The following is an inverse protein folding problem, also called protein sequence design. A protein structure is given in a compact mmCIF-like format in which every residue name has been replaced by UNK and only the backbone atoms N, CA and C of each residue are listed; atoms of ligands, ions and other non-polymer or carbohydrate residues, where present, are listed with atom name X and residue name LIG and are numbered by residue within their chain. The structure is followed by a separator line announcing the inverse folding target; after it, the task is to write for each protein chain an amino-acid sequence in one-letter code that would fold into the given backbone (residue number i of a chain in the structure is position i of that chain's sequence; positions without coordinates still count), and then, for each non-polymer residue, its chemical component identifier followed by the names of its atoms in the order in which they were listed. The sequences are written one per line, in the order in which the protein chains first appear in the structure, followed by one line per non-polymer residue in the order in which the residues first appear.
data_IF_479542300592
#
_entry.id   IF_479542300592
#
_cell.length_a   1.000
_cell.length_b   1.000
_cell.length_c   1.000
_cell.angle_alpha   90.00
_cell.angle_beta   90.00
_cell.angle_gamma   90.00
#
_symmetry.space_group_name_H-M   'P 1'
#
loop_
_entity.id
_entity.type
_entity.pdbx_description
1 polymer ?
#
# COMPACT_ATOMS: atom_id res chain seq x y z
N UNK A 1 -63.12 18.02 -9.76
CA UNK A 1 -63.27 16.83 -9.29
C UNK A 1 -63.10 15.78 -10.77
N UNK A 2 -62.01 15.49 -10.95
CA UNK A 2 -61.54 14.71 -11.99
C UNK A 2 -60.39 13.66 -11.32
N UNK A 3 -60.66 12.53 -11.77
CA UNK A 3 -60.10 11.43 -11.04
C UNK A 3 -58.72 10.88 -11.60
N UNK A 4 -58.40 10.47 -11.43
CA UNK A 4 -57.18 9.60 -11.66
C UNK A 4 -56.81 8.54 -11.36
N UNK A 5 -57.22 7.39 -11.80
CA UNK A 5 -56.85 5.84 -11.70
C UNK A 5 -55.61 5.39 -11.64
N UNK A 6 -55.02 4.65 -11.09
CA UNK A 6 -54.06 3.72 -10.64
C UNK A 6 -53.17 3.14 -12.05
N UNK A 7 -52.05 3.17 -12.00
CA UNK A 7 -51.12 2.79 -12.71
C UNK A 7 -50.20 2.04 -12.08
N UNK A 8 -50.11 0.68 -10.84
CA UNK A 8 -48.95 0.11 -10.56
C UNK A 8 -47.87 -0.51 -11.25
N UNK A 9 -46.97 -0.09 -11.54
CA UNK A 9 -46.06 -1.50 -12.05
C UNK A 9 -45.14 -2.24 -11.27
N UNK A 10 -45.56 -3.28 -11.17
CA UNK A 10 -44.77 -4.44 -10.68
C UNK A 10 -43.77 -4.56 -11.53
N UNK A 11 -42.23 -4.00 -11.29
CA UNK A 11 -41.20 -4.80 -11.71
C UNK A 11 -41.14 -6.18 -11.39
N UNK A 12 -41.10 -7.36 -12.04
CA UNK A 12 -40.13 -8.69 -12.18
C UNK A 12 -38.92 -8.33 -12.07
N UNK A 13 -38.41 -8.61 -10.70
CA UNK A 13 -36.65 -8.50 -10.38
C UNK A 13 -36.31 -10.45 -10.58
N UNK A 14 -35.94 -10.37 -11.72
CA UNK A 14 -34.99 -12.12 -12.11
C UNK A 14 -34.27 -12.21 -11.33
N UNK A 15 -33.92 -12.76 -9.93
CA UNK A 15 -32.68 -13.40 -9.51
C UNK A 15 -31.68 -13.54 -10.03
N UNK A 16 -30.67 -13.17 -10.11
CA UNK A 16 -29.61 -14.12 -11.06
C UNK A 16 -28.75 -14.50 -9.68
N UNK A 17 -28.29 -15.71 -9.28
CA UNK A 17 -27.53 -16.38 -7.93
C UNK A 17 -26.18 -16.36 -8.47
N UNK A 18 -25.51 -15.50 -7.97
CA UNK A 18 -24.10 -15.37 -8.14
C UNK A 18 -23.54 -16.14 -7.46
N UNK A 19 -22.82 -17.84 -8.01
CA UNK A 19 -21.88 -18.57 -7.34
C UNK A 19 -20.89 -17.62 -6.65
N UNK A 20 -20.91 -17.68 -5.25
CA UNK A 20 -19.67 -16.78 -4.50
C UNK A 20 -18.28 -18.28 -5.28
N UNK A 21 -17.08 -17.31 -5.30
CA UNK A 21 -16.03 -18.64 -5.33
C UNK A 21 -15.99 -18.66 -3.72
N UNK A 22 -15.57 -19.98 -3.48
CA UNK A 22 -15.20 -20.44 -1.77
C UNK A 22 -13.74 -20.13 -2.02
N UNK A 23 -13.31 -19.26 -0.53
CA UNK A 23 -12.39 -19.39 -0.62
C UNK A 23 -11.26 -20.43 -0.53
N UNK A 24 -10.31 -20.21 -1.64
CA UNK A 24 -9.08 -21.34 -1.26
C UNK A 24 -8.30 -20.52 -0.12
N UNK A 25 -7.85 -22.02 0.71
CA UNK A 25 -7.60 -21.80 1.54
C UNK A 25 -5.86 -21.38 1.13
N UNK A 26 -5.37 -20.73 1.16
CA UNK A 26 -4.12 -20.64 1.06
C UNK A 26 -3.59 -19.68 2.43
N UNK A 27 -3.68 -20.58 3.03
CA UNK A 27 -2.71 -20.05 4.49
C UNK A 27 -1.03 -19.24 4.52
N UNK A 28 -1.16 -17.87 3.76
CA UNK A 28 -0.22 -16.88 3.46
C UNK A 28 -0.47 -15.84 3.75
N UNK A 29 -1.87 -15.62 4.05
CA UNK A 29 -2.26 -13.77 4.57
C UNK A 29 -2.02 -13.91 6.01
N UNK A 30 -0.66 -13.72 6.31
CA UNK A 30 -0.49 -13.02 7.27
C UNK A 30 -0.91 -11.91 7.80
N UNK A 31 -2.03 -11.61 8.81
CA UNK A 31 -2.58 -10.08 8.97
C UNK A 31 -1.91 -9.92 9.76
N UNK A 32 -0.78 -8.63 9.11
CA UNK A 32 -0.28 -7.46 9.91
C UNK A 32 -1.47 -6.43 10.74
N UNK A 33 -1.61 -6.91 11.62
CA UNK A 33 -2.76 -6.32 12.80
C UNK A 33 -1.77 -5.18 13.04
N UNK A 34 -2.53 -3.63 12.80
CA UNK A 34 -2.21 -2.72 13.93
C UNK A 34 -2.47 -2.47 15.21
N UNK A 35 -1.27 -2.34 16.02
CA UNK A 35 -1.77 -1.77 17.42
C UNK A 35 -0.83 -0.89 18.01
N UNK A 36 -2.22 0.05 18.67
CA UNK A 36 -2.22 1.30 19.09
C UNK A 36 -1.41 1.76 19.86
N UNK A 37 0.08 2.06 19.34
CA UNK A 37 1.60 2.48 19.64
C UNK A 37 2.06 3.01 18.71
N UNK A 38 1.84 3.26 16.94
CA UNK A 38 2.68 3.71 16.29
C UNK A 38 3.79 3.41 15.56
N UNK A 39 3.85 1.71 15.70
CA UNK A 39 4.55 0.69 14.57
C UNK A 39 4.23 -0.28 13.75
N UNK A 40 4.79 -0.69 12.41
CA UNK A 40 4.64 -2.25 11.96
C UNK A 40 5.15 -3.08 12.26
N UNK A 41 4.74 -4.11 12.66
CA UNK A 41 5.62 -5.06 13.15
C UNK A 41 6.07 -6.13 12.00
N UNK A 42 7.05 -6.19 11.15
CA UNK A 42 7.46 -6.81 10.38
C UNK A 42 7.11 -8.41 10.86
N UNK A 43 6.14 -9.51 9.96
CA UNK A 43 6.25 -10.74 10.88
C UNK A 43 7.92 -11.11 10.39
N UNK A 44 8.65 -11.94 11.75
CA UNK A 44 9.89 -11.94 11.60
C UNK A 44 9.64 -13.40 10.64
N UNK A 45 10.30 -14.09 9.86
CA UNK A 45 10.42 -15.41 8.96
C UNK A 45 11.33 -16.20 10.22
N UNK A 46 9.97 -17.23 10.76
CA UNK A 46 9.89 -18.46 11.53
C UNK A 46 8.92 -19.64 11.34
N UNK A 47 8.67 -19.92 10.67
CA UNK A 47 8.11 -21.55 10.10
C UNK A 47 8.24 -22.14 11.26
N UNK A 48 8.00 -22.38 12.59
CA UNK A 48 7.97 -23.95 12.70
C UNK A 48 6.87 -25.04 12.74
N UNK A 49 7.11 -25.86 11.84
CA UNK A 49 6.22 -27.15 11.83
C UNK A 49 6.18 -27.82 13.26
N UNK A 50 5.08 -27.32 14.05
CA UNK A 50 5.17 -28.54 15.30
C UNK A 50 4.50 -29.54 14.25
N UNK A 51 5.13 -30.32 14.10
CA UNK A 51 4.78 -32.16 13.88
C UNK A 51 4.01 -32.94 15.15
N UNK A 52 2.71 -32.73 15.70
CA UNK A 52 2.23 -33.43 16.75
C UNK A 52 2.04 -34.93 16.22
N UNK A 53 3.22 -36.11 16.55
CA UNK A 53 2.80 -37.25 16.62
C UNK A 53 3.05 -37.38 17.70
N UNK A 54 1.88 -38.37 18.15
CA UNK A 54 1.62 -38.81 19.46
C UNK A 54 2.45 -40.29 20.08
N UNK A 55 3.06 -40.26 21.05
CA UNK A 55 3.42 -41.35 21.93
C UNK A 55 4.11 -42.40 21.52
N UNK A 56 5.36 -42.55 21.78
CA UNK A 56 5.65 -43.56 22.52
C UNK A 56 7.48 -43.59 22.56
N UNK A 57 8.46 -43.43 23.83
CA UNK A 57 9.05 -43.90 24.35
C UNK A 57 10.63 -44.02 23.99
N UNK A 58 11.23 -43.52 24.55
CA UNK A 58 12.94 -43.51 25.00
C UNK A 58 13.73 -42.77 24.09
N UNK A 59 14.64 -42.02 24.50
CA UNK A 59 16.22 -41.38 24.35
C UNK A 59 16.51 -40.52 23.57
N UNK A 60 16.91 -39.23 24.05
CA UNK A 60 17.39 -38.17 23.11
C UNK A 60 18.78 -38.74 23.17
N UNK A 61 19.53 -38.37 22.01
CA UNK A 61 20.48 -38.50 21.20
C UNK A 61 21.08 -37.21 21.33
N UNK A 62 21.97 -36.82 22.32
CA UNK A 62 22.98 -35.54 22.12
C UNK A 62 23.77 -36.05 21.15
N UNK A 63 23.42 -34.76 19.87
CA UNK A 63 24.14 -34.72 19.01
C UNK A 63 25.22 -33.40 18.43
N UNK A 64 26.55 -33.72 19.11
CA UNK A 64 27.75 -32.84 18.80
C UNK A 64 28.11 -32.83 17.34
N UNK A 65 27.47 -31.86 16.94
CA UNK A 65 27.87 -30.95 15.50
C UNK A 65 29.13 -30.82 14.92
N UNK A 66 30.02 -31.57 14.93
CA UNK A 66 31.63 -31.35 14.14
C UNK A 66 31.38 -29.67 12.79
N UNK A 67 31.98 -28.82 13.18
CA UNK A 67 32.10 -28.03 12.24
C UNK A 67 33.24 -28.34 10.63
N UNK A 68 32.56 -28.53 9.61
CA UNK A 68 33.60 -28.83 8.69
C UNK A 68 33.47 -27.54 8.12
N UNK A 69 35.08 -27.29 7.37
CA UNK A 69 34.90 -25.99 6.82
C UNK A 69 34.57 -26.50 5.71
N UNK A 70 33.59 -25.04 4.78
CA UNK A 70 33.37 -25.14 3.69
C UNK A 70 33.83 -24.66 3.00
N UNK A 71 35.05 -24.57 1.60
CA UNK A 71 35.61 -23.73 0.99
C UNK A 71 34.81 -22.98 0.17
N UNK A 72 34.63 -22.09 0.12
CA UNK A 72 34.36 -20.82 -0.45
C UNK A 72 34.91 -20.67 -2.27
N UNK A 73 34.11 -21.02 -3.16
CA UNK A 73 34.43 -21.05 -4.38
C UNK A 73 34.19 -19.22 -4.84
N UNK A 74 35.55 -19.20 -5.33
CA UNK A 74 36.00 -18.04 -6.33
C UNK A 74 34.28 -17.64 -6.96
N UNK A 75 33.93 -16.34 -6.74
CA UNK A 75 32.91 -15.93 -7.65
C UNK A 75 34.13 -14.93 -8.44
N UNK A 76 33.29 -15.48 -9.89
CA UNK A 76 33.87 -14.78 -11.00
C UNK A 76 32.91 -13.24 -11.26
N UNK A 77 33.48 -12.39 -11.10
CA UNK A 77 32.91 -10.95 -11.52
C UNK A 77 32.37 -10.70 -12.78
N UNK A 78 31.46 -11.09 -12.94
CA UNK A 78 30.72 -10.45 -14.33
C UNK A 78 30.37 -8.48 -14.39
N UNK A 79 30.93 -7.98 -15.05
CA UNK A 79 30.98 -6.49 -15.12
C UNK A 79 29.13 -6.10 -14.89
N UNK A 80 28.86 -5.45 -13.91
CA UNK A 80 27.50 -4.91 -13.70
C UNK A 80 27.10 -4.15 -15.02
N UNK A 81 25.64 -4.47 -15.51
CA UNK A 81 25.32 -3.90 -16.77
C UNK A 81 24.81 -2.71 -15.92
N UNK A 82 25.21 -1.29 -16.90
CA UNK A 82 24.40 0.46 -16.27
C UNK A 82 23.34 -0.48 -16.06
N UNK A 83 22.60 0.57 -15.05
CA UNK A 83 21.00 0.57 -14.60
C UNK A 83 20.26 1.57 -16.28
N UNK A 84 19.14 1.16 -16.48
CA UNK A 84 18.74 0.99 -17.73
C UNK A 84 18.06 2.46 -17.25
N UNK A 85 18.14 4.01 -17.82
CA UNK A 85 17.23 4.75 -17.05
C UNK A 85 15.83 4.74 -17.44
N UNK A 86 15.05 4.60 -16.45
CA UNK A 86 13.72 4.16 -17.33
C UNK A 86 13.20 5.93 -17.50
N UNK A 87 12.71 5.09 -18.64
CA UNK A 87 12.49 6.56 -19.02
C UNK A 87 10.97 6.92 -18.75
N UNK A 88 10.89 8.07 -17.64
CA UNK A 88 9.74 8.66 -17.49
C UNK A 88 8.93 8.91 -18.70
N UNK A 89 7.63 7.65 -18.84
CA UNK A 89 6.69 8.58 -20.09
C UNK A 89 5.98 9.25 -18.96
N UNK A 90 6.49 10.88 -18.88
CA UNK A 90 6.03 11.82 -18.56
C UNK A 90 4.75 12.39 -19.20
N UNK A 91 4.53 11.94 -20.86
CA UNK A 91 3.76 12.30 -21.57
C UNK A 91 2.16 11.93 -21.40
N UNK A 92 1.69 11.99 -20.57
CA UNK A 92 0.10 12.93 -20.63
C UNK A 92 -0.41 12.22 -19.30
N UNK A 93 0.10 12.42 -18.16
CA UNK A 93 -0.76 12.11 -16.90
C UNK A 93 -1.29 13.27 -16.21
N UNK A 94 -2.36 13.06 -15.97
CA UNK A 94 -3.64 14.31 -15.05
C UNK A 94 -3.35 14.43 -14.04
N UNK A 95 -3.83 15.18 -12.83
CA UNK A 95 -4.50 14.26 -11.61
C UNK A 95 -3.42 14.27 -10.75
N UNK A 96 -3.57 13.19 -10.04
CA UNK A 96 -3.05 13.10 -8.67
C UNK A 96 -1.60 12.11 -9.53
N UNK A 97 -1.41 10.88 -10.22
CA UNK A 97 -0.53 10.48 -10.71
C UNK A 97 0.74 11.30 -11.44
N UNK A 98 0.57 12.29 -11.76
CA UNK A 98 1.18 12.89 -12.51
C UNK A 98 1.95 14.12 -10.92
N UNK A 99 1.65 13.84 -9.98
CA UNK A 99 1.96 14.35 -8.74
C UNK A 99 2.81 13.38 -8.44
N UNK A 100 2.42 12.40 -8.04
CA UNK A 100 3.17 10.77 -7.70
C UNK A 100 4.13 11.06 -8.88
N UNK A 101 4.26 10.80 -10.00
CA UNK A 101 5.24 10.43 -10.92
C UNK A 101 6.60 11.76 -10.64
N UNK A 102 6.07 12.79 -10.61
CA UNK A 102 7.16 14.09 -10.52
C UNK A 102 7.91 14.09 -9.39
N UNK A 103 7.03 13.59 -8.23
CA UNK A 103 8.28 13.33 -6.75
C UNK A 103 8.80 12.22 -6.55
N UNK A 104 8.40 10.97 -6.87
CA UNK A 104 9.47 10.16 -6.96
C UNK A 104 10.44 9.97 -8.28
N UNK A 105 10.45 10.65 -9.11
CA UNK A 105 11.07 11.10 -10.29
C UNK A 105 12.39 12.41 -9.57
N UNK A 106 12.05 13.18 -9.28
CA UNK A 106 12.93 14.02 -8.70
C UNK A 106 13.65 13.21 -7.10
N UNK A 107 13.19 12.44 -6.43
CA UNK A 107 13.79 11.73 -5.42
C UNK A 107 14.46 10.38 -5.94
N UNK A 108 14.85 10.16 -7.00
CA UNK A 108 15.72 9.00 -8.20
C UNK A 108 14.85 8.01 -7.85
N UNK A 109 13.29 7.76 -7.60
CA UNK A 109 12.90 6.41 -7.45
C UNK A 109 12.18 5.99 -8.24
N UNK A 110 12.10 4.64 -8.54
CA UNK A 110 11.00 4.15 -10.02
C UNK A 110 10.04 4.41 -10.08
N UNK A 111 9.49 4.61 -11.30
CA UNK A 111 8.38 4.75 -11.31
C UNK A 111 7.29 4.35 -10.73
N UNK A 112 6.20 4.48 -9.74
CA UNK A 112 4.91 3.78 -9.58
C UNK A 112 3.85 3.04 -11.23
N UNK A 113 3.64 1.93 -11.61
CA UNK A 113 2.40 1.83 -12.16
C UNK A 113 0.97 1.83 -11.69
N UNK A 114 0.13 3.12 -12.35
CA UNK A 114 -1.27 3.37 -11.87
C UNK A 114 -2.47 1.81 -11.75
N UNK A 115 -2.80 1.85 -11.13
CA UNK A 115 -3.10 0.45 -10.95
C UNK A 115 -4.64 1.00 -10.03
N UNK A 116 -5.82 0.27 -10.80
CA UNK A 116 -6.95 0.93 -11.25
C UNK A 116 -8.38 -0.27 -10.02
N UNK A 117 -7.56 -1.03 -9.08
CA UNK A 117 -7.96 -2.15 -8.23
C UNK A 117 -7.39 -0.70 -7.20
N UNK A 118 -6.91 -0.73 -6.72
CA UNK A 118 -5.90 0.04 -5.75
C UNK A 118 -6.84 1.74 -5.47
N UNK A 119 -7.03 1.77 -6.55
CA UNK A 119 -7.79 3.54 -7.04
C UNK A 119 -9.38 3.48 -6.35
N UNK A 120 -10.13 1.97 -6.61
CA UNK A 120 -11.44 1.64 -5.96
C UNK A 120 -11.40 1.21 -4.66
N UNK A 121 -9.80 0.62 -4.33
CA UNK A 121 -9.62 0.36 -2.78
C UNK A 121 -9.67 1.90 -2.11
N UNK A 122 -8.88 2.40 -2.35
CA UNK A 122 -8.66 4.46 -1.70
C UNK A 122 -10.30 4.80 -2.06
N UNK A 123 -10.58 4.91 -3.02
CA UNK A 123 -11.95 5.46 -2.60
C UNK A 123 -12.35 4.90 -1.74
N UNK A 124 -13.59 3.78 -1.94
CA UNK A 124 -13.85 2.49 -0.95
C UNK A 124 -13.87 3.06 0.75
N UNK A 125 -11.75 3.25 1.21
CA UNK A 125 -11.47 3.85 2.60
C UNK A 125 -11.85 4.97 2.77
N UNK A 126 -11.35 5.85 1.55
CA UNK A 126 -12.16 7.19 1.64
C UNK A 126 -13.64 7.56 2.53
N UNK A 127 -14.36 6.81 1.58
CA UNK A 127 -15.42 6.40 1.72
C UNK A 127 -16.63 5.86 3.01
N UNK A 128 -15.35 5.08 3.09
CA UNK A 128 -16.25 4.10 4.93
C UNK A 128 -15.15 4.64 5.95
N UNK A 129 -14.25 6.09 5.61
CA UNK A 129 -13.96 6.53 7.17
C UNK A 129 -15.03 7.53 7.34
N UNK A 130 -15.98 8.32 6.59
CA UNK A 130 -16.86 8.95 7.05
C UNK A 130 -16.00 10.28 7.36
N UNK A 131 -15.40 10.77 6.98
CA UNK A 131 -14.41 12.35 6.92
C UNK A 131 -13.43 11.75 8.12
N UNK A 132 -13.16 10.88 8.40
CA UNK A 132 -11.60 10.34 9.79
C UNK A 132 -10.87 10.10 9.09
N UNK A 133 -9.02 9.74 9.43
CA UNK A 133 -8.29 9.38 8.83
C UNK A 133 -8.72 7.69 9.57
N UNK A 134 -9.30 6.76 9.08
CA UNK A 134 -9.35 5.39 8.94
C UNK A 134 -8.86 5.05 8.36
N UNK A 135 -7.83 4.11 8.65
CA UNK A 135 -7.27 3.05 7.95
C UNK A 135 -8.11 1.53 7.37
N UNK A 136 -8.26 1.42 5.97
CA UNK A 136 -9.07 0.05 6.14
C UNK A 136 -7.98 -0.76 4.71
N UNK A 137 -7.29 -1.69 5.03
CA UNK A 137 -6.54 -2.21 4.00
C UNK A 137 -7.35 -3.16 2.89
N UNK A 138 -7.71 -3.22 2.07
CA UNK A 138 -8.69 -4.17 1.43
C UNK A 138 -7.65 -4.97 0.44
N UNK A 139 -8.60 -6.00 -0.09
CA UNK A 139 -7.55 -7.02 -0.71
C UNK A 139 -6.68 -6.49 -2.18
N UNK A 140 -5.57 -6.97 -1.83
CA UNK A 140 -4.44 -6.60 -2.98
C UNK A 140 -3.71 -5.01 -2.14
N UNK A 141 -4.39 -4.22 -1.42
CA UNK A 141 -3.42 -3.33 -1.12
C UNK A 141 -2.71 -3.47 0.06
N UNK A 142 -1.08 -3.47 0.21
CA UNK A 142 -0.03 -3.96 1.22
C UNK A 142 0.10 -2.66 2.15
N UNK A 143 0.36 -1.78 1.58
CA UNK A 143 0.07 0.14 2.17
C UNK A 143 -0.54 0.81 1.99
N UNK A 144 -0.90 1.94 2.74
CA UNK A 144 -1.98 2.74 2.83
C UNK A 144 -1.83 4.18 3.55
N UNK A 145 -1.94 5.39 2.76
CA UNK A 145 -1.41 6.66 3.20
C UNK A 145 -2.95 7.31 3.55
N UNK A 146 -3.21 8.31 4.38
CA UNK A 146 -4.69 9.35 4.50
C UNK A 146 -4.26 10.21 4.73
N UNK A 147 -5.21 11.25 4.50
CA UNK A 147 -4.83 12.68 4.47
C UNK A 147 -5.76 13.27 4.04
N UNK A 148 -6.45 14.68 5.05
CA UNK A 148 -7.65 15.30 5.17
C UNK A 148 -7.05 16.54 3.77
N UNK A 149 -8.50 16.56 2.90
CA UNK A 149 -8.04 17.38 1.63
C UNK A 149 -9.25 17.39 0.94
N UNK A 150 -9.90 18.46 -0.32
CA UNK A 150 -10.21 18.35 -0.85
C UNK A 150 -10.05 17.31 -2.56
N UNK A 151 -10.92 17.54 -3.08
CA UNK A 151 -10.93 17.01 -4.48
C UNK A 151 -10.19 17.31 -5.49
N UNK A 152 -9.13 17.99 -5.53
CA UNK A 152 -8.58 18.85 -6.39
C UNK A 152 -6.52 18.40 -6.52
N UNK A 153 -6.26 18.77 -7.76
CA UNK A 153 -4.44 18.51 -7.64
C UNK A 153 -3.85 19.61 -6.39
N UNK A 154 -4.41 20.71 -6.18
CA UNK A 154 -3.35 21.24 -5.11
C UNK A 154 -3.74 21.02 -3.66
N UNK A 155 -4.47 20.36 -3.51
CA UNK A 155 -5.02 19.93 -2.15
C UNK A 155 -4.39 18.37 -1.95
N UNK A 156 -4.26 17.29 -3.42
CA UNK A 156 -3.13 16.10 -2.80
C UNK A 156 -1.81 16.70 -3.34
N UNK A 157 -1.54 17.73 -3.68
CA UNK A 157 -0.10 18.14 -3.96
C UNK A 157 0.44 18.52 -2.23
N UNK A 158 -0.43 19.55 -1.63
CA UNK A 158 -0.65 19.48 -0.14
C UNK A 158 -0.26 18.27 0.49
N UNK A 159 -1.60 17.33 0.56
CA UNK A 159 -1.00 16.10 1.36
C UNK A 159 -0.37 14.73 1.05
N UNK A 160 0.15 14.56 -0.27
CA UNK A 160 1.59 14.03 -0.64
C UNK A 160 3.00 14.47 -0.47
N UNK A 161 2.88 15.77 -1.14
CA UNK A 161 4.12 16.27 -0.70
C UNK A 161 4.26 16.87 0.62
N UNK A 162 3.49 18.02 0.93
CA UNK A 162 3.35 18.93 2.51
C UNK A 162 3.24 18.28 3.64
N UNK A 163 2.24 16.97 3.70
CA UNK A 163 1.87 16.24 4.37
C UNK A 163 2.73 14.86 4.33
N UNK A 164 2.64 13.86 3.53
CA UNK A 164 3.80 12.72 3.73
C UNK A 164 5.04 12.66 3.62
N UNK A 165 5.31 13.15 1.86
CA UNK A 165 6.74 12.91 2.17
C UNK A 165 7.77 13.94 2.93
N UNK A 166 6.86 15.26 3.57
CA UNK A 166 7.94 16.24 4.41
C UNK A 166 7.76 15.73 5.77
N UNK A 167 7.01 14.41 5.87
CA UNK A 167 7.45 13.79 7.95
C UNK A 167 9.02 13.82 7.22
N UNK A 168 9.56 13.26 6.23
CA UNK A 168 11.13 13.58 6.55
C UNK A 168 11.82 14.00 5.31
N UNK A 169 12.11 15.93 5.88
CA UNK A 169 11.82 16.91 4.68
C UNK A 169 13.75 16.71 4.27
N UNK A 170 14.54 15.46 4.78
CA UNK A 170 15.45 15.20 4.20
C UNK A 170 16.22 14.62 3.03
N UNK A 171 15.00 13.96 2.37
CA UNK A 171 14.31 12.93 1.58
C UNK A 171 15.32 13.55 0.04
N UNK A 172 15.70 13.12 -0.54
CA UNK A 172 16.19 13.83 -2.09
C UNK A 172 14.66 14.39 -2.67
N UNK A 173 15.39 14.85 -3.09
CA UNK A 173 14.07 15.46 -4.50
C UNK A 173 13.69 16.33 -3.72
N UNK A 174 13.02 16.70 -2.63
CA UNK A 174 12.47 17.82 -1.78
C UNK A 174 12.66 19.17 -2.25
N UNK A 175 14.52 19.14 -1.82
CA UNK A 175 15.46 20.71 -2.31
C UNK A 175 14.56 21.74 -1.12
N UNK A 176 14.17 21.65 0.23
CA UNK A 176 13.88 22.73 0.70
C UNK A 176 12.17 23.13 1.00
N UNK A 177 10.87 22.40 -0.27
CA UNK A 177 10.06 22.33 -0.13
C UNK A 177 9.31 22.35 0.42
N UNK A 178 9.67 21.78 1.88
CA UNK A 178 8.62 21.45 2.95
C UNK A 178 8.45 22.72 3.82
N UNK A 179 9.35 23.28 3.35
CA UNK A 179 9.37 24.87 4.28
C UNK A 179 8.16 25.84 3.59
N UNK A 180 7.92 24.89 2.50
CA UNK A 180 6.09 25.97 2.00
C UNK A 180 5.25 24.93 2.34
N UNK A 181 5.30 23.98 1.57
CA UNK A 181 4.04 22.91 1.21
C UNK A 181 4.16 22.29 2.72
N UNK A 182 4.81 21.58 3.83
CA UNK A 182 4.89 21.67 5.13
C UNK A 182 4.12 22.50 6.01
N UNK A 183 3.78 23.87 5.31
CA UNK A 183 3.07 24.36 6.48
C UNK A 183 1.82 24.42 6.59
N UNK A 184 1.31 23.83 7.96
CA UNK A 184 0.28 23.67 8.49
C UNK A 184 -0.31 22.01 8.85
N UNK A 185 0.65 21.36 8.17
CA UNK A 185 0.96 19.94 8.68
C UNK A 185 1.85 19.76 10.07
N UNK A 186 1.31 18.68 10.61
CA UNK A 186 2.00 18.21 12.04
C UNK A 186 2.24 16.62 11.36
N UNK A 187 3.58 16.91 11.49
CA UNK A 187 4.90 15.73 10.89
C UNK A 187 4.85 15.36 12.64
N UNK A 188 4.00 14.06 12.62
CA UNK A 188 4.20 13.44 13.71
C UNK A 188 4.95 12.23 13.02
N UNK A 189 5.65 10.62 13.17
CA UNK A 189 6.22 10.20 12.71
C UNK A 189 5.32 8.77 12.38
N UNK A 190 4.81 8.61 11.44
CA UNK A 190 3.51 8.08 11.03
C UNK A 190 3.98 7.05 9.67
N UNK A 191 5.07 7.38 9.53
CA UNK A 191 5.72 6.32 8.14
C UNK A 191 5.03 6.40 6.92
N UNK A 192 4.66 7.68 6.60
CA UNK A 192 3.65 8.08 5.14
C UNK A 192 4.85 8.09 4.16
N UNK A 193 6.33 8.57 4.73
CA UNK A 193 7.44 8.95 3.41
C UNK A 193 7.69 7.64 4.02
N UNK A 194 8.23 6.62 4.54
CA UNK A 194 9.06 5.39 4.55
C UNK A 194 8.02 4.63 3.28
N UNK A 195 6.91 4.72 3.49
CA UNK A 195 6.02 4.07 2.30
C UNK A 195 5.83 4.81 0.66
N UNK A 196 5.59 5.61 0.89
CA UNK A 196 5.75 6.45 -0.86
C UNK A 196 7.27 6.28 -1.02
N UNK A 197 8.30 6.33 -0.45
CA UNK A 197 9.77 6.01 -0.89
C UNK A 197 9.97 4.89 -0.71
N UNK A 198 9.58 3.82 -0.31
CA UNK A 198 9.76 2.54 -0.77
C UNK A 198 9.94 1.62 -2.37
N UNK A 199 10.73 1.07 -2.08
CA UNK A 199 11.17 0.57 -3.86
C UNK A 199 10.17 -1.13 -3.59
N UNK A 200 9.56 -0.69 -2.63
CA UNK A 200 9.06 -2.61 -2.18
C UNK A 200 7.80 -2.63 -3.42
N UNK A 201 6.79 -1.46 -3.32
CA UNK A 201 6.01 -1.46 -3.93
C UNK A 201 6.10 -0.79 -5.17
N UNK A 202 4.94 -1.37 -5.95
CA UNK A 202 5.29 -1.30 -7.38
C UNK A 202 4.23 -0.31 -8.36
N UNK A 203 3.08 -0.77 -7.69
CA UNK A 203 1.79 0.07 -8.20
C UNK A 203 1.40 1.52 -7.13
N UNK A 204 0.32 1.85 -7.39
CA UNK A 204 -0.37 2.72 -6.56
C UNK A 204 -1.31 3.16 -7.51
N UNK A 205 -2.53 3.27 -6.42
CA UNK A 205 -3.73 3.87 -7.02
C UNK A 205 -4.18 5.17 -5.89
N UNK A 206 -4.73 6.05 -6.22
CA UNK A 206 -5.47 7.09 -5.21
C UNK A 206 -6.63 7.61 -5.54
N UNK A 207 -7.32 7.83 -4.48
CA UNK A 207 -8.43 8.40 -4.87
C UNK A 207 -9.03 9.34 -3.65
N UNK A 208 -10.13 10.68 -4.18
CA UNK A 208 -10.57 11.81 -2.86
C UNK A 208 -11.94 11.10 -2.73
N UNK A 209 -12.42 11.09 -1.17
CA UNK A 209 -13.90 11.16 -0.75
C UNK A 209 -13.89 11.33 0.57
N UNK A 210 -15.19 12.25 0.65
CA UNK A 210 -15.45 12.83 2.27
C UNK A 210 -14.59 13.54 2.52
N UNK A 211 -14.02 14.58 1.62
CA UNK A 211 -12.69 15.16 1.93
C UNK A 211 -11.61 14.53 2.68
N UNK A 212 -11.40 13.18 2.44
CA UNK A 212 -10.25 12.59 2.74
C UNK A 212 -9.06 12.06 1.11
N UNK A 213 -8.37 12.08 0.97
CA UNK A 213 -7.64 11.75 0.30
C UNK A 213 -6.45 10.77 0.69
N UNK A 214 -6.77 8.92 0.24
CA UNK A 214 -6.34 8.01 0.21
C UNK A 214 -5.86 7.31 -0.54
N UNK A 215 -4.50 6.86 -0.82
CA UNK A 215 -3.64 6.02 -1.22
C UNK A 215 -3.26 4.57 -0.62
N UNK A 216 -3.62 3.52 -1.78
CA UNK A 216 -2.98 2.44 -1.59
C UNK A 216 -2.12 2.11 -3.01
N UNK A 217 -0.91 1.05 -2.07
CA UNK A 217 0.24 0.53 -2.61
C UNK A 217 0.14 -0.39 -2.53
N UNK A 218 0.78 -1.70 -3.76
CA UNK A 218 1.37 -2.73 -3.60
C UNK A 218 2.53 -3.16 -4.41
#
# INVERSE_FOLDING_TARGET
MFSFKNLSVLAAVAGVAFALPTPAEDSALVERQWRGHGHWQRPDNVVWVTVTATADDASIPTATAAAVPVSTPASVSVPAAAPATPTADTSGATGYFAIVSKWRAAGGLPAFTQDSTLEANALKTATDSGGALKHELNPGTFAQVLAPGTDDDNSFLSSYVGGWLCEIPTLPGLNGICATLGQGWTHSDTGHADILTSTSYTKIGCANADGIWACDLS
#
